data_IF_257557825652
#
_entry.id   IF_257557825652
#
_cell.length_a   1.000
_cell.length_b   1.000
_cell.length_c   1.000
_cell.angle_alpha   90.00
_cell.angle_beta   90.00
_cell.angle_gamma   90.00
#
_symmetry.space_group_name_H-M   'P 1'
#
loop_
_entity.id
_entity.type
_entity.pdbx_description
1 polymer ?
#
# COMPACT_ATOMS: atom_id res chain seq x y z
N UNK A 1 10.23 3.18 17.55
CA UNK A 1 9.37 3.06 17.50
C UNK A 1 8.89 2.54 17.07
N UNK A 2 9.69 2.50 17.36
CA UNK A 2 8.73 2.13 16.74
C UNK A 2 8.50 1.85 17.13
N UNK A 3 8.56 1.87 17.25
CA UNK A 3 8.44 1.47 16.49
C UNK A 3 7.95 1.39 16.65
N UNK A 4 7.77 0.80 16.48
CA UNK A 4 7.53 0.67 16.15
C UNK A 4 7.24 0.35 16.31
N UNK A 5 7.28 -0.37 16.89
CA UNK A 5 6.87 -0.74 16.93
C UNK A 5 6.53 -0.61 16.49
N UNK A 6 6.86 -0.88 16.63
CA UNK A 6 6.37 -1.29 17.35
C UNK A 6 6.25 -1.63 17.15
N UNK A 7 6.38 -2.04 17.41
CA UNK A 7 6.31 -2.14 17.34
C UNK A 7 6.39 -2.85 17.09
N UNK A 8 6.60 -2.40 17.21
CA UNK A 8 6.61 -3.11 17.53
C UNK A 8 6.40 -3.41 18.24
N UNK A 9 7.43 -3.42 18.32
CA UNK A 9 7.30 -3.48 18.51
C UNK A 9 7.70 -3.96 19.44
N UNK A 10 8.27 -4.16 20.25
CA UNK A 10 8.13 -4.70 20.49
C UNK A 10 8.98 -4.57 21.12
N UNK A 11 9.16 -5.05 22.05
CA UNK A 11 9.74 -5.47 22.22
C UNK A 11 9.94 -6.03 22.31
N UNK A 12 10.15 -6.40 22.95
CA UNK A 12 10.44 -6.93 22.88
C UNK A 12 11.00 -7.57 22.98
N UNK A 13 11.30 -7.75 22.07
CA UNK A 13 11.60 -8.35 21.92
C UNK A 13 11.96 -8.53 21.65
N UNK A 14 11.96 -8.60 21.49
CA UNK A 14 12.59 -8.76 20.93
C UNK A 14 12.27 -9.21 20.07
N UNK A 15 12.53 -9.17 19.90
CA UNK A 15 12.05 -9.49 18.92
C UNK A 15 12.76 -9.72 18.03
N UNK A 16 12.19 -9.95 17.78
CA UNK A 16 12.25 -10.58 16.59
C UNK A 16 12.43 -10.41 15.71
N UNK A 17 12.31 -10.87 15.51
CA UNK A 17 12.13 -10.99 14.37
C UNK A 17 12.22 -10.82 13.38
N UNK A 18 12.59 -10.36 12.69
CA UNK A 18 12.10 -9.50 12.25
C UNK A 18 11.69 -10.61 11.38
N UNK A 19 11.72 -10.00 11.10
CA UNK A 19 11.00 -10.64 10.32
C UNK A 19 10.61 -9.58 9.83
N UNK A 20 10.64 -9.30 9.94
CA UNK A 20 10.12 -8.68 8.97
C UNK A 20 9.40 -8.63 8.56
N UNK A 21 8.19 -8.81 8.25
CA UNK A 21 7.47 -9.44 7.52
C UNK A 21 7.19 -8.43 7.08
N UNK A 22 7.02 -7.09 6.69
CA UNK A 22 6.60 -6.32 6.23
C UNK A 22 7.29 -5.22 5.01
N UNK A 23 6.51 -4.20 4.49
CA UNK A 23 7.54 -3.68 3.65
C UNK A 23 6.98 -2.36 3.94
N UNK A 24 7.74 -1.45 3.37
CA UNK A 24 7.51 0.63 3.31
C UNK A 24 7.22 0.67 2.02
N UNK A 25 6.05 1.66 2.00
CA UNK A 25 5.87 2.12 0.49
C UNK A 25 5.41 3.60 0.65
N UNK A 26 5.83 4.16 0.46
CA UNK A 26 5.98 5.19 0.10
C UNK A 26 5.55 6.19 -1.37
N UNK A 27 4.02 7.34 -1.20
CA UNK A 27 3.61 7.61 -2.37
C UNK A 27 4.33 9.49 -2.51
N UNK A 28 4.67 9.37 -2.83
CA UNK A 28 4.74 11.17 -2.98
C UNK A 28 3.64 12.18 -2.99
N UNK A 29 3.67 13.15 -2.69
CA UNK A 29 2.34 13.93 -3.25
C UNK A 29 2.29 14.56 -5.21
N UNK A 30 0.78 14.41 -4.99
CA UNK A 30 0.25 13.66 -6.08
C UNK A 30 0.47 12.00 -6.72
N UNK A 31 1.28 11.04 -6.43
CA UNK A 31 1.56 9.94 -6.79
C UNK A 31 0.22 9.12 -6.91
N UNK A 32 0.35 7.94 -7.14
CA UNK A 32 -1.03 7.12 -7.44
C UNK A 32 -0.24 5.90 -7.82
N UNK A 33 -0.78 4.50 -7.36
CA UNK A 33 -0.04 3.39 -7.18
C UNK A 33 -0.61 2.80 -8.55
N UNK A 34 -1.94 2.81 -9.33
CA UNK A 34 -2.90 2.79 -10.69
C UNK A 34 -3.28 1.80 -9.85
N UNK A 35 -4.04 1.27 -11.09
CA UNK A 35 -4.89 -0.25 -10.84
C UNK A 35 -4.08 -1.23 -10.57
N UNK A 36 -4.42 -2.11 -9.26
CA UNK A 36 -3.72 -3.37 -9.27
C UNK A 36 -4.59 -4.09 -8.40
N UNK A 37 -3.95 -5.13 -8.25
CA UNK A 37 -4.27 -6.58 -6.97
C UNK A 37 -3.30 -6.97 -6.73
N UNK A 38 -3.38 -7.77 -5.22
CA UNK A 38 -2.66 -8.56 -4.83
C UNK A 38 -2.92 -10.23 -4.49
N UNK A 39 -2.05 -11.06 -4.76
CA UNK A 39 -2.32 -12.17 -5.00
C UNK A 39 -2.19 -12.80 -3.40
N UNK A 40 -1.78 -12.05 -2.48
CA UNK A 40 -2.15 -12.36 -1.25
C UNK A 40 -2.73 -11.13 0.17
N UNK A 41 -3.96 -11.55 0.81
CA UNK A 41 -4.15 -10.51 1.73
C UNK A 41 -2.78 -9.95 2.35
N UNK A 42 -2.90 -8.43 2.52
CA UNK A 42 -2.23 -7.63 3.29
C UNK A 42 -2.89 -6.54 4.45
N UNK A 43 -2.28 -6.73 5.22
CA UNK A 43 -2.62 -5.86 6.46
C UNK A 43 -1.55 -4.59 6.19
N UNK A 44 -2.27 -3.18 6.46
CA UNK A 44 -1.83 -1.90 6.01
C UNK A 44 -1.62 -1.16 7.26
N UNK A 45 -0.69 -0.14 7.53
CA UNK A 45 -0.96 1.36 8.50
C UNK A 45 -0.25 1.68 7.82
N UNK A 46 -1.53 3.37 7.81
CA UNK A 46 -0.64 4.32 7.36
C UNK A 46 -0.22 5.06 8.20
N UNK A 47 1.47 5.39 8.02
CA UNK A 47 2.35 5.62 9.46
C UNK A 47 2.25 7.50 9.31
N UNK A 48 2.18 7.92 7.83
CA UNK A 48 2.27 9.42 7.33
C UNK A 48 1.26 9.70 7.00
N UNK A 49 0.84 10.89 6.47
CA UNK A 49 0.25 10.86 5.32
C UNK A 49 -1.20 10.77 5.48
N UNK A 50 -1.54 10.96 4.40
CA UNK A 50 -2.95 10.82 4.19
C UNK A 50 -3.15 9.95 2.79
N UNK A 51 -4.09 8.57 2.98
CA UNK A 51 -4.24 7.71 1.82
C UNK A 51 -5.46 8.01 1.25
N UNK A 52 -6.03 8.36 -0.04
CA UNK A 52 -7.04 8.08 -0.60
C UNK A 52 -7.21 6.57 -1.34
N UNK A 53 -7.99 5.28 -1.30
CA UNK A 53 -7.92 4.51 -1.73
C UNK A 53 -9.27 4.61 -2.88
N UNK A 54 -9.29 3.79 -3.97
CA UNK A 54 -10.26 3.63 -4.46
C UNK A 54 -10.58 2.35 -4.78
N UNK A 55 -11.68 2.04 -4.87
CA UNK A 55 -11.26 0.64 -4.65
C UNK A 55 -12.59 -0.10 -5.90
N UNK A 56 -12.79 -1.45 -6.34
CA UNK A 56 -13.09 -2.21 -7.28
C UNK A 56 -14.56 -1.80 -7.63
N UNK A 57 -15.49 -1.38 -6.57
CA UNK A 57 -16.87 -0.67 -6.79
C UNK A 57 -17.16 0.64 -6.68
N UNK A 58 -15.91 0.91 -6.83
CA UNK A 58 -16.04 3.00 -6.55
C UNK A 58 -15.99 3.37 -5.75
N UNK A 59 -15.91 2.74 -4.45
CA UNK A 59 -16.20 3.59 -3.33
C UNK A 59 -14.97 4.12 -3.05
N UNK A 60 -14.85 5.28 -2.05
CA UNK A 60 -13.49 6.19 -2.02
C UNK A 60 -13.41 6.03 -0.40
N UNK A 61 -12.29 5.65 -0.24
CA UNK A 61 -11.71 5.48 1.44
C UNK A 61 -10.18 6.75 1.40
N UNK A 62 -10.41 7.22 2.85
CA UNK A 62 -10.01 8.40 2.88
C UNK A 62 -8.76 7.50 4.56
N UNK A 63 -8.06 7.45 4.51
CA UNK A 63 -7.29 6.86 5.48
C UNK A 63 -5.76 7.65 5.93
N UNK A 64 -6.52 8.58 6.97
CA UNK A 64 -5.67 9.02 8.17
C UNK A 64 -4.30 8.36 8.49
N UNK A 65 -2.82 9.16 9.08
CA UNK A 65 -1.88 8.71 9.86
C UNK A 65 -2.49 7.76 11.08
N UNK A 66 -1.94 6.58 11.20
CA UNK A 66 -2.78 5.85 12.78
C UNK A 66 -3.65 4.82 12.13
N UNK A 67 -4.32 5.15 10.93
CA UNK A 67 -5.26 3.99 10.62
C UNK A 67 -5.03 2.60 10.11
N UNK A 68 -5.62 1.73 10.14
CA UNK A 68 -5.43 0.55 9.35
C UNK A 68 -6.19 -0.12 8.62
N UNK A 69 -5.79 -0.98 7.48
CA UNK A 69 -6.98 -1.62 6.50
C UNK A 69 -6.29 -2.34 5.87
N UNK A 70 -7.31 -3.46 5.50
CA UNK A 70 -6.74 -4.69 4.87
C UNK A 70 -7.19 -4.52 3.50
N UNK A 71 -6.43 -5.42 2.85
CA UNK A 71 -6.49 -5.31 1.35
C UNK A 71 -6.79 -7.02 0.94
N UNK A 72 -8.29 -7.40 0.51
CA UNK A 72 -7.75 -8.68 0.44
C UNK A 72 -7.14 -8.83 -0.83
N UNK A 73 -7.45 -10.47 -1.06
CA UNK A 73 -6.22 -11.37 -2.31
C UNK A 73 -7.27 -10.86 -3.41
N UNK A 74 -6.86 -11.37 -4.40
CA UNK A 74 -7.71 -11.78 -5.69
C UNK A 74 -8.04 -10.79 -6.56
N UNK A 75 -8.55 -10.73 -7.86
CA UNK A 75 -8.46 -10.27 -8.85
C UNK A 75 -10.04 -9.31 -8.48
N UNK A 76 -10.78 -9.95 -7.34
CA UNK A 76 -12.32 -9.28 -7.31
C UNK A 76 -12.19 -7.76 -6.40
N UNK A 77 -10.60 -7.74 -5.92
CA UNK A 77 -10.37 -6.54 -5.12
C UNK A 77 -9.17 -5.72 -5.59
N UNK A 78 -9.59 -5.39 -7.08
CA UNK A 78 -8.99 -4.13 -7.59
C UNK A 78 -8.92 -2.99 -7.05
N UNK A 79 -8.14 -2.17 -7.33
CA UNK A 79 -7.94 -0.92 -6.23
C UNK A 79 -6.58 0.06 -6.77
N UNK A 80 -6.57 1.13 -5.97
CA UNK A 80 -6.07 2.26 -6.23
C UNK A 80 -5.41 2.98 -5.26
N UNK A 81 -4.37 3.41 -4.55
CA UNK A 81 -4.14 4.14 -3.82
C UNK A 81 -3.67 5.79 -4.27
N UNK A 82 -3.84 6.96 -3.81
CA UNK A 82 -3.54 7.86 -4.46
C UNK A 82 -3.41 9.00 -3.38
N UNK A 83 -2.54 10.18 -3.42
CA UNK A 83 -1.91 10.65 -2.52
C UNK A 83 -2.01 12.15 -3.03
N UNK A 84 -3.39 12.34 -2.23
CA UNK A 84 -4.06 13.69 -2.73
C UNK A 84 -3.84 15.30 -2.34
N UNK A 85 -2.72 14.93 -0.94
CA UNK A 85 -2.33 15.61 -0.04
C UNK A 85 -0.82 16.37 -0.57
N UNK A 86 0.06 16.97 0.21
CA UNK A 86 0.91 17.79 0.26
C UNK A 86 2.09 17.33 0.69
N UNK A 87 1.99 16.02 1.57
CA UNK A 87 3.03 15.21 2.25
C UNK A 87 2.92 14.01 1.74
N UNK A 88 4.31 13.10 1.56
CA UNK A 88 4.58 12.00 1.16
C UNK A 88 3.04 10.91 2.02
N UNK A 89 3.16 9.74 1.74
CA UNK A 89 2.44 9.13 2.12
C UNK A 89 3.13 7.92 2.36
N UNK A 90 3.37 7.35 3.88
CA UNK A 90 3.86 6.18 4.09
C UNK A 90 2.91 5.05 4.75
N UNK A 91 3.25 4.10 3.89
CA UNK A 91 2.39 3.14 4.63
C UNK A 91 3.24 2.09 4.85
N UNK A 92 2.89 0.91 6.06
CA UNK A 92 3.37 -0.47 6.61
C UNK A 92 2.79 -1.20 5.91
N UNK A 93 3.15 -2.42 5.51
CA UNK A 93 2.40 -3.40 4.78
C UNK A 93 2.62 -4.54 5.17
N UNK A 94 1.96 -5.80 5.70
CA UNK A 94 2.14 -6.88 5.49
C UNK A 94 1.43 -7.96 5.17
N UNK A 95 2.12 -8.93 5.49
CA UNK A 95 3.36 -9.56 5.14
C UNK A 95 4.59 -8.75 3.99
N UNK A 96 5.81 -9.03 3.92
CA UNK A 96 6.56 -8.69 2.88
C UNK A 96 6.53 -10.40 2.38
N UNK A 97 6.70 -9.91 0.84
CA UNK A 97 6.50 -11.31 0.17
C UNK A 97 8.06 -11.45 -0.42
N UNK A 98 8.27 -12.82 -0.33
CA UNK A 98 9.88 -13.44 -0.85
C UNK A 98 10.01 -12.54 -2.20
N UNK A 99 11.42 -12.29 -1.90
CA UNK A 99 12.40 -11.92 -2.80
C UNK A 99 12.07 -12.24 -4.22
N UNK A 100 11.37 -11.66 -5.44
CA UNK A 100 10.87 -12.06 -7.24
C UNK A 100 9.42 -12.37 -6.92
N UNK A 101 8.55 -11.91 -5.46
CA UNK A 101 7.22 -12.23 -5.86
C UNK A 101 6.71 -10.63 -6.06
N UNK A 102 6.08 -10.69 -7.46
CA UNK A 102 5.47 -9.69 -7.33
C UNK A 102 4.64 -8.62 -6.18
N UNK A 103 4.77 -7.72 -6.11
CA UNK A 103 4.32 -7.30 -4.39
C UNK A 103 2.72 -6.93 -5.16
N UNK A 104 2.53 -6.05 -6.24
CA UNK A 104 0.98 -5.79 -7.02
C UNK A 104 1.14 -6.60 -8.24
N UNK A 105 0.00 -6.59 -8.90
CA UNK A 105 -0.52 -7.12 -10.00
C UNK A 105 -0.96 -6.22 -10.89
N UNK A 106 -0.31 -5.35 -11.57
CA UNK A 106 -1.13 -3.97 -12.53
C UNK A 106 -2.17 -4.61 -12.90
N UNK A 107 -3.38 -3.48 -13.50
CA UNK A 107 -4.48 -4.59 -13.86
C UNK A 107 -5.16 -2.94 -14.54
N UNK A 108 -5.85 -3.09 -16.00
CA UNK A 108 -6.99 -2.23 -16.09
C UNK A 108 -7.89 -1.89 -15.07
N UNK A 109 -8.38 -0.57 -15.12
CA UNK A 109 -9.94 -0.15 -14.45
C UNK A 109 -10.76 -1.09 -14.45
N UNK A 110 -11.20 -1.26 -12.98
CA UNK A 110 -12.46 -1.94 -12.89
C UNK A 110 -13.78 -1.19 -14.02
N UNK A 111 -14.32 -2.54 -14.58
CA UNK A 111 -15.92 -1.53 -15.05
C UNK A 111 -16.38 -0.54 -14.48
N UNK A 112 -16.74 0.34 -15.29
CA UNK A 112 -17.48 1.92 -14.77
C UNK A 112 -16.37 3.02 -14.37
N UNK A 113 -15.26 2.76 -14.12
CA UNK A 113 -14.26 3.32 -13.61
C UNK A 113 -13.47 3.99 -14.85
N UNK A 114 -12.22 4.40 -14.40
CA UNK A 114 -11.28 5.28 -15.44
C UNK A 114 -9.86 5.45 -14.62
N UNK A 115 -9.19 5.09 -15.79
CA UNK A 115 -7.65 5.13 -15.54
C UNK A 115 -7.46 6.61 -15.12
N UNK A 116 -7.94 7.61 -15.25
CA UNK A 116 -7.81 9.24 -15.05
C UNK A 116 -8.21 9.28 -12.89
N UNK A 117 -8.41 8.04 -13.30
CA UNK A 117 -8.28 8.04 -11.19
C UNK A 117 -7.04 8.57 -11.02
N UNK A 118 -6.22 7.79 -11.39
CA UNK A 118 -5.02 8.35 -11.51
C UNK A 118 -4.49 9.35 -12.73
N UNK A 119 -3.47 10.25 -12.30
CA UNK A 119 -3.31 11.48 -13.71
C UNK A 119 -2.35 10.72 -14.16
N UNK A 120 -1.28 10.09 -13.98
CA UNK A 120 -0.52 9.09 -14.52
C UNK A 120 -0.86 8.24 -14.95
N UNK A 121 0.14 7.52 -16.06
CA UNK A 121 -0.81 6.03 -16.33
C UNK A 121 0.47 5.55 -16.10
N UNK A 122 1.36 5.83 -15.09
CA UNK A 122 2.23 5.40 -14.32
C UNK A 122 2.22 4.79 -13.27
N UNK A 123 2.33 4.30 -12.10
CA UNK A 123 2.41 4.06 -10.82
C UNK A 123 3.46 5.20 -9.99
N UNK A 124 3.18 5.95 -9.36
CA UNK A 124 4.02 7.13 -8.70
C UNK A 124 4.01 6.53 -7.50
N UNK A 125 5.03 5.93 -7.18
CA UNK A 125 4.95 5.12 -5.50
C UNK A 125 6.56 4.82 -5.56
N UNK A 126 7.24 5.30 -4.16
CA UNK A 126 8.30 4.08 -4.08
C UNK A 126 8.00 3.16 -2.71
N UNK A 127 8.76 1.94 -3.52
CA UNK A 127 8.85 1.40 -2.28
C UNK A 127 10.35 1.05 -1.49
N UNK A 128 10.17 0.39 -0.09
CA UNK A 128 11.61 0.37 0.23
C UNK A 128 12.25 -0.76 -0.64
N UNK A 129 11.24 -1.56 -0.66
CA UNK A 129 12.26 -3.50 -1.08
C UNK A 129 12.35 -3.03 -2.88
N UNK A 130 13.69 -3.42 -3.04
CA UNK A 130 13.87 -3.21 -4.59
C UNK A 130 13.22 -4.11 -5.49
N UNK A 131 12.10 -4.78 -5.24
CA UNK A 131 11.59 -6.27 -5.80
C UNK A 131 10.30 -5.30 -6.64
N UNK A 132 10.07 -4.79 -5.90
CA UNK A 132 8.78 -4.22 -6.41
C UNK A 132 8.94 -3.80 -7.47
N UNK A 133 8.54 -3.52 -8.16
CA UNK A 133 9.15 -3.72 -9.31
C UNK A 133 7.88 -3.54 -10.31
N UNK A 134 7.02 -4.05 -10.27
CA UNK A 134 5.50 -4.38 -11.00
C UNK A 134 5.02 -4.02 -11.82
#
# INVERSE_FOLDING_TARGET
MGGQLTMTARPGGACAAPTATGREIVIPPGGCTGWHFHRVRLDAVVIAGTLTRVLHDRTVEVHTAGTTFVEPAGIGHIHLGHNLGTEPVVLHVTPALPVGTPFAIPTPAPAGATQAACRSHKPSYLSADPVEAS
#
